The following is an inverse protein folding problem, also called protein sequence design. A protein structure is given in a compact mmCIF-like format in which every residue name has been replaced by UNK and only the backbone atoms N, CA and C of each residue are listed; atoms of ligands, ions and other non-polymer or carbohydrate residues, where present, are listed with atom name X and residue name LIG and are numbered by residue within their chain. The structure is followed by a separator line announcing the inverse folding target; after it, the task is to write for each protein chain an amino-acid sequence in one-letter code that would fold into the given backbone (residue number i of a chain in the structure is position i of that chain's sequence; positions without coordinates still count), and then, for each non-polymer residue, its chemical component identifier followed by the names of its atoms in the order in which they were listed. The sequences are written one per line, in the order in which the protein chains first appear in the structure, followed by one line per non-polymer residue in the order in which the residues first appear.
data_IF_136522429467
#
_entry.id   IF_136522429467
#
_cell.length_a   1.000
_cell.length_b   1.000
_cell.length_c   1.000
_cell.angle_alpha   90.00
_cell.angle_beta   90.00
_cell.angle_gamma   90.00
#
_symmetry.space_group_name_H-M   'P 1'
#
loop_
_entity.id
_entity.type
_entity.pdbx_description
1 polymer ?
#
# COMPACT_ATOMS: atom_id res chain seq x y z
N UNK A 1 1.12 46.40 8.30
CA UNK A 1 0.18 45.99 7.84
C UNK A 1 0.10 45.25 6.74
N UNK A 2 1.69 45.07 6.06
CA UNK A 2 2.02 44.19 4.68
C UNK A 2 1.62 42.94 5.54
N UNK A 3 2.82 42.57 6.18
CA UNK A 3 2.63 41.29 6.79
C UNK A 3 1.37 40.86 7.21
N UNK A 4 0.11 40.81 7.49
CA UNK A 4 -1.47 40.84 7.62
C UNK A 4 -1.58 40.24 6.30
N UNK A 5 -1.98 41.02 5.67
CA UNK A 5 -2.02 41.22 4.00
C UNK A 5 -1.24 39.51 3.36
N UNK A 6 0.00 39.52 3.15
CA UNK A 6 0.86 37.73 3.25
C UNK A 6 0.29 36.90 3.75
N UNK A 7 -0.01 37.07 4.81
CA UNK A 7 -0.35 35.75 5.43
C UNK A 7 -1.83 35.25 5.02
N UNK A 8 -2.38 36.46 5.03
CA UNK A 8 -3.96 36.11 4.45
C UNK A 8 -3.96 35.29 2.75
N UNK A 9 -2.74 36.36 2.18
CA UNK A 9 -2.63 35.60 0.79
C UNK A 9 -2.62 34.29 1.08
N UNK A 10 -1.55 33.68 1.73
CA UNK A 10 -0.76 32.45 2.09
C UNK A 10 -1.91 31.47 2.12
N UNK A 11 -3.08 31.91 3.19
CA UNK A 11 -3.77 31.08 4.15
C UNK A 11 -4.82 30.89 2.65
N UNK A 12 -5.71 32.11 1.99
CA UNK A 12 -6.63 31.80 0.87
C UNK A 12 -5.93 30.82 -0.13
N UNK A 13 -4.56 30.86 -0.09
CA UNK A 13 -3.76 29.80 -1.22
C UNK A 13 -3.57 28.48 -0.40
N UNK A 14 -3.45 28.05 0.57
CA UNK A 14 -3.90 27.37 1.16
C UNK A 14 -4.74 26.35 1.41
N UNK A 15 -5.85 27.34 1.56
CA UNK A 15 -7.44 26.67 1.46
C UNK A 15 -7.58 26.10 0.07
N UNK A 16 -7.11 26.79 -0.74
CA UNK A 16 -8.15 26.47 -2.46
C UNK A 16 -7.32 25.43 -2.35
N UNK A 17 -5.60 24.99 -2.53
CA UNK A 17 -5.14 23.63 -2.68
C UNK A 17 -6.00 22.28 -1.58
N UNK A 18 -6.73 22.54 -0.64
CA UNK A 18 -6.79 22.09 0.39
C UNK A 18 -8.38 21.47 -0.14
N UNK A 19 -9.17 22.71 -0.95
CA UNK A 19 -10.35 21.85 -1.27
C UNK A 19 -10.52 21.41 -2.97
N UNK A 20 -9.59 22.01 -3.02
CA UNK A 20 -9.14 21.10 -4.79
C UNK A 20 -8.42 19.61 -4.39
N UNK A 21 -7.56 19.41 -3.33
CA UNK A 21 -7.47 17.92 -3.04
C UNK A 21 -8.72 17.37 -2.19
N UNK A 22 -9.13 17.97 -1.56
CA UNK A 22 -10.76 17.21 -1.24
C UNK A 22 -12.04 16.91 -2.58
N UNK A 23 -12.14 17.58 -3.02
CA UNK A 23 -12.74 17.64 -4.40
C UNK A 23 -12.24 16.48 -5.15
N UNK A 24 -10.78 16.08 -5.61
CA UNK A 24 -10.28 15.28 -6.24
C UNK A 24 -10.30 13.80 -5.28
N UNK A 25 -10.23 13.91 -3.64
CA UNK A 25 -10.83 12.72 -3.12
C UNK A 25 -12.12 12.22 -3.31
N UNK A 26 -13.09 13.24 -3.14
CA UNK A 26 -14.44 12.72 -3.24
C UNK A 26 -14.93 12.20 -4.66
N UNK A 27 -13.74 12.57 -5.62
CA UNK A 27 -13.95 12.04 -6.94
C UNK A 27 -13.54 11.04 -7.36
N UNK A 28 -12.58 10.46 -6.76
CA UNK A 28 -11.80 9.05 -6.32
C UNK A 28 -12.72 8.08 -5.61
N UNK A 29 -13.27 8.80 -4.37
CA UNK A 29 -14.96 7.74 -3.82
C UNK A 29 -15.91 7.73 -4.63
N UNK A 30 -16.00 8.52 -5.88
CA UNK A 30 -17.25 8.43 -6.72
C UNK A 30 -17.06 7.59 -7.78
N UNK A 31 -16.46 7.01 -8.00
CA UNK A 31 -16.89 5.77 -9.02
C UNK A 31 -18.00 5.00 -8.51
N UNK A 32 -19.14 5.23 -9.31
CA UNK A 32 -20.43 4.52 -8.88
C UNK A 32 -20.57 2.75 -9.66
N UNK A 33 -19.88 2.13 -9.03
CA UNK A 33 -19.55 1.11 -9.45
C UNK A 33 -20.96 0.07 -8.97
N UNK A 34 -21.40 -0.81 -10.02
CA UNK A 34 -22.77 -1.65 -9.68
C UNK A 34 -22.35 -2.43 -8.24
N UNK A 35 -23.71 -2.98 -7.58
CA UNK A 35 -23.08 -3.53 -6.17
C UNK A 35 -22.04 -4.43 -6.15
N UNK A 36 -22.07 -5.23 -7.10
CA UNK A 36 -20.95 -6.48 -7.23
C UNK A 36 -19.23 -5.80 -7.53
N UNK A 37 -19.52 -4.79 -7.75
CA UNK A 37 -18.12 -3.88 -8.42
C UNK A 37 -17.77 -3.12 -6.79
N UNK A 38 -18.31 -2.62 -6.08
CA UNK A 38 -18.12 -2.52 -4.67
C UNK A 38 -18.10 -3.38 -4.02
N UNK A 39 -18.25 -4.66 -3.75
CA UNK A 39 -17.63 -5.79 -3.04
C UNK A 39 -16.47 -6.39 -3.38
N UNK A 40 -15.89 -6.22 -4.53
CA UNK A 40 -14.41 -6.32 -5.03
C UNK A 40 -13.61 -5.38 -4.07
N UNK A 41 -14.30 -3.77 -4.46
CA UNK A 41 -13.35 -3.12 -4.02
C UNK A 41 -12.91 -2.89 -2.57
N UNK A 42 -14.04 -3.14 -1.85
CA UNK A 42 -13.82 -3.05 -0.54
C UNK A 42 -12.73 -4.46 0.06
N UNK A 43 -12.54 -5.56 -0.83
CA UNK A 43 -11.72 -6.67 -0.45
C UNK A 43 -10.01 -6.27 -0.52
N UNK A 44 -10.07 -5.11 -1.06
CA UNK A 44 -8.70 -4.67 -1.24
C UNK A 44 -8.32 -3.92 -0.03
N UNK A 45 -6.96 -3.50 0.16
CA UNK A 45 -5.88 -4.81 -0.11
C UNK A 45 -6.09 -5.93 0.65
N UNK A 46 -5.35 -7.15 0.10
CA UNK A 46 -5.54 -8.56 0.26
C UNK A 46 -4.41 -8.81 0.85
N UNK A 47 -5.17 -9.03 2.94
CA UNK A 47 -4.50 -9.12 3.83
C UNK A 47 -3.93 -10.81 3.89
N UNK A 48 -4.29 -11.76 3.64
CA UNK A 48 -3.51 -13.27 3.69
C UNK A 48 -3.91 -13.58 2.54
N UNK A 49 -2.56 -14.67 2.63
CA UNK A 49 -2.61 -15.81 2.20
C UNK A 49 -3.89 -16.66 1.94
N UNK A 50 -4.55 -16.46 2.43
CA UNK A 50 -5.56 -17.70 2.78
C UNK A 50 -6.81 -16.86 1.46
N UNK A 51 -7.19 -15.52 1.82
CA UNK A 51 -7.68 -14.44 0.54
C UNK A 51 -7.03 -14.34 -0.40
N UNK A 52 -6.13 -14.45 -0.86
CA UNK A 52 -5.49 -14.89 -2.11
C UNK A 52 -5.56 -15.95 -2.74
N UNK A 53 -5.96 -17.18 -2.38
CA UNK A 53 -6.42 -18.38 -2.69
C UNK A 53 -7.75 -18.49 -3.11
N UNK A 54 -8.55 -17.39 -2.16
CA UNK A 54 -10.19 -17.17 -2.16
C UNK A 54 -10.50 -16.57 -3.30
N UNK A 55 -9.72 -15.27 -3.27
CA UNK A 55 -10.13 -14.15 -4.39
C UNK A 55 -9.23 -15.35 -6.16
N UNK A 56 -8.61 -16.04 -5.98
CA UNK A 56 -8.41 -16.61 -7.27
C UNK A 56 -9.59 -17.60 -7.31
N UNK A 57 -10.35 -18.28 -6.58
CA UNK A 57 -11.25 -19.27 -7.06
C UNK A 57 -12.36 -18.55 -6.96
N UNK A 58 -12.35 -17.48 -6.84
CA UNK A 58 -13.80 -16.34 -7.04
C UNK A 58 -13.50 -15.83 -8.50
N UNK A 59 -12.21 -15.66 -9.34
CA UNK A 59 -11.97 -14.80 -10.45
C UNK A 59 -12.58 -15.89 -11.70
N UNK A 60 -14.03 -15.49 -12.41
CA UNK A 60 -15.02 -16.17 -13.31
C UNK A 60 -14.80 -15.25 -14.56
N UNK A 61 -14.90 -15.70 -15.95
CA UNK A 61 -14.83 -14.81 -16.64
C UNK A 61 -16.06 -13.81 -16.87
N UNK A 62 -17.10 -13.87 -16.10
CA UNK A 62 -18.37 -13.20 -16.06
C UNK A 62 -17.86 -11.77 -15.30
N UNK A 63 -17.03 -11.69 -14.64
CA UNK A 63 -16.20 -11.07 -13.20
C UNK A 63 -14.98 -10.28 -13.62
N UNK A 64 -14.20 -10.61 -14.50
CA UNK A 64 -12.69 -10.55 -15.06
C UNK A 64 -12.69 -8.80 -15.13
N UNK A 65 -13.49 -8.86 -16.31
CA UNK A 65 -13.31 -6.87 -16.52
C UNK A 65 -13.45 -6.26 -15.47
N UNK A 66 -14.31 -6.64 -14.39
CA UNK A 66 -14.94 -5.57 -13.33
C UNK A 66 -14.31 -5.65 -12.40
N UNK A 67 -13.06 -6.99 -12.16
CA UNK A 67 -11.82 -6.81 -11.14
C UNK A 67 -10.49 -5.75 -12.29
N UNK A 68 -10.27 -6.42 -13.67
CA UNK A 68 -9.54 -5.43 -14.09
C UNK A 68 -9.75 -4.15 -13.88
N UNK A 69 -11.26 -3.84 -13.96
CA UNK A 69 -11.20 -2.35 -14.17
C UNK A 69 -10.55 -1.35 -12.41
N UNK A 70 -11.37 -2.49 -11.41
CA UNK A 70 -10.81 -2.17 -10.51
C UNK A 70 -9.75 -2.13 -10.32
N UNK A 71 -8.72 -3.22 -10.43
CA UNK A 71 -7.71 -2.98 -9.90
C UNK A 71 -6.66 -1.85 -10.80
N UNK A 72 -7.47 -1.64 -12.08
CA UNK A 72 -6.66 -0.17 -12.48
C UNK A 72 -6.87 1.01 -12.14
N UNK A 73 -8.02 1.09 -11.35
CA UNK A 73 -8.46 1.96 -10.70
C UNK A 73 -7.30 2.28 -9.33
N UNK A 74 -6.98 1.03 -8.42
CA UNK A 74 -6.10 0.98 -7.47
C UNK A 74 -5.23 1.42 -7.63
N UNK A 75 -4.29 0.81 -8.83
CA UNK A 75 -2.66 1.34 -9.75
C UNK A 75 -2.88 2.79 -10.28
N UNK A 76 -3.67 3.16 -10.68
CA UNK A 76 -3.57 4.34 -11.11
C UNK A 76 -3.47 5.72 -10.03
N UNK A 77 -2.68 6.34 -10.18
CA UNK A 77 -2.14 7.06 -12.00
C UNK A 77 -0.57 6.56 -11.63
N UNK A 78 0.20 5.98 -10.86
CA UNK A 78 1.18 5.54 -10.32
C UNK A 78 1.92 3.95 -11.15
N UNK A 79 0.65 3.59 -11.41
CA UNK A 79 1.17 2.00 -11.87
C UNK A 79 1.32 0.72 -10.40
N UNK A 80 1.64 0.04 -10.94
CA UNK A 80 1.93 -1.50 -10.25
C UNK A 80 3.31 -0.68 -9.29
N UNK A 81 4.10 -0.37 -9.84
CA UNK A 81 5.80 0.06 -9.15
C UNK A 81 5.55 0.50 -8.11
N UNK A 82 4.32 1.22 -7.73
CA UNK A 82 4.13 2.19 -6.41
C UNK A 82 3.42 1.76 -6.00
N UNK A 83 2.14 1.22 -6.57
CA UNK A 83 0.54 1.17 -5.77
C UNK A 83 -0.22 -0.14 -6.02
N UNK A 84 1.17 -1.25 -5.82
CA UNK A 84 0.84 -2.84 -5.83
C UNK A 84 0.70 -2.85 -4.10
N UNK A 85 0.64 -2.51 -3.10
CA UNK A 85 0.43 -1.89 -1.86
C UNK A 85 -1.37 -1.83 -1.70
N UNK A 86 -1.84 -1.60 -2.55
CA UNK A 86 -2.96 -1.26 -2.19
C UNK A 86 -3.92 -2.56 -2.78
N UNK A 87 -3.43 -3.54 -3.55
CA UNK A 87 -3.71 -4.64 -3.81
C UNK A 87 -3.40 -5.36 -2.90
N UNK A 88 -2.27 -6.09 -2.82
CA UNK A 88 -1.32 -6.66 -2.05
C UNK A 88 -1.47 -6.08 -0.28
N UNK A 89 -1.73 -6.84 0.28
CA UNK A 89 -1.20 -5.99 1.86
C UNK A 89 0.54 -5.80 2.05
N UNK A 90 0.87 -5.35 3.01
CA UNK A 90 2.55 -5.93 3.38
C UNK A 90 2.83 -7.02 4.25
N UNK A 91 2.11 -7.93 4.50
CA UNK A 91 1.77 -9.41 4.84
C UNK A 91 2.41 -10.08 3.55
N UNK A 92 0.97 -10.22 3.00
CA UNK A 92 1.22 -10.82 1.61
C UNK A 92 2.92 -10.61 0.62
N UNK A 93 3.13 -9.32 0.70
CA UNK A 93 4.19 -8.87 0.11
C UNK A 93 5.48 -9.51 0.85
N UNK A 94 5.54 -9.30 1.69
CA UNK A 94 6.87 -9.87 2.97
C UNK A 94 7.09 -11.75 2.56
N UNK A 95 5.57 -11.85 2.83
CA UNK A 95 5.63 -13.73 3.22
C UNK A 95 5.79 -14.67 1.20
N UNK A 96 5.29 -13.35 0.35
CA UNK A 96 5.92 -13.96 -1.26
C UNK A 96 6.56 -13.31 -2.20
N UNK A 97 6.67 -14.20 -3.37
CA UNK A 97 7.32 -13.49 -4.09
C UNK A 97 7.10 -14.11 -5.70
N UNK A 98 7.93 -13.48 -6.71
CA UNK A 98 7.21 -13.71 -8.18
C UNK A 98 7.77 -15.51 -7.76
N UNK A 99 8.82 -16.11 -7.70
CA UNK A 99 9.45 -17.28 -8.13
C UNK A 99 9.30 -18.17 -7.41
N UNK A 100 9.16 -17.87 -5.60
CA UNK A 100 8.88 -18.90 -4.76
C UNK A 100 10.42 -18.94 -3.97
N UNK A 101 11.40 -18.65 -3.88
CA UNK A 101 12.55 -18.50 -3.57
C UNK A 101 12.63 -18.35 -2.21
N UNK A 102 13.25 -19.45 -1.26
CA UNK A 102 13.47 -18.39 0.44
C UNK A 102 12.24 -19.19 1.32
N UNK A 103 11.73 -20.32 0.95
CA UNK A 103 10.56 -20.78 1.34
C UNK A 103 9.38 -19.47 1.20
N UNK A 104 8.90 -18.88 0.44
CA UNK A 104 8.34 -17.61 0.46
C UNK A 104 6.82 -18.41 -1.04
N UNK A 105 6.11 -17.85 -0.78
CA UNK A 105 4.68 -18.19 -1.36
C UNK A 105 5.06 -17.55 -2.72
N UNK A 106 4.92 -18.81 -3.72
CA UNK A 106 4.92 -18.46 -5.35
C UNK A 106 3.98 -17.90 -5.62
N UNK A 107 4.25 -16.30 -6.29
CA UNK A 107 2.90 -15.75 -6.63
C UNK A 107 2.42 -16.62 -8.07
N UNK A 108 3.11 -16.48 -8.90
CA UNK A 108 2.54 -17.63 -10.08
C UNK A 108 1.89 -18.59 -9.86
N UNK A 109 2.24 -19.12 -8.76
CA UNK A 109 0.60 -20.25 -8.41
C UNK A 109 -0.79 -19.69 -8.90
N UNK A 110 -0.71 -18.61 -8.46
CA UNK A 110 -2.07 -17.75 -8.91
C UNK A 110 -2.20 -17.40 -10.36
N UNK A 111 -2.34 -18.08 -11.41
CA UNK A 111 -2.29 -17.68 -12.78
C UNK A 111 -3.36 -16.33 -12.94
N UNK A 112 -4.89 -16.66 -12.12
CA UNK A 112 -6.12 -15.77 -12.50
C UNK A 112 -5.75 -14.40 -11.97
N UNK A 113 -5.25 -14.40 -10.90
CA UNK A 113 -4.93 -13.64 -10.52
C UNK A 113 -3.90 -12.61 -10.94
N UNK A 114 -2.41 -12.61 -11.39
CA UNK A 114 -1.54 -12.38 -12.01
C UNK A 114 -2.43 -12.08 -13.32
N UNK A 115 -3.01 -12.66 -14.04
CA UNK A 115 -3.44 -12.39 -15.82
C UNK A 115 -4.21 -10.76 -14.98
N UNK A 116 -5.45 -11.26 -14.40
CA UNK A 116 -5.93 -9.82 -14.05
C UNK A 116 -5.20 -8.47 -13.65
N UNK A 117 -4.06 -8.81 -13.05
CA UNK A 117 -3.03 -7.80 -12.70
C UNK A 117 -2.25 -7.36 -13.67
N UNK A 118 -1.94 -8.28 -14.77
CA UNK A 118 -1.26 -8.08 -16.21
C UNK A 118 -2.07 -6.98 -16.88
N UNK A 119 -2.92 -7.54 -16.93
CA UNK A 119 -4.07 -6.66 -17.79
C UNK A 119 -4.50 -5.50 -17.11
N UNK A 120 -4.91 -5.33 -16.14
CA UNK A 120 -4.97 -4.18 -15.48
C UNK A 120 -4.18 -3.20 -14.81
N UNK A 121 -2.79 -3.82 -15.33
CA UNK A 121 -1.16 -2.37 -15.18
C UNK A 121 -0.87 -2.30 -16.80
N UNK A 122 -1.53 -2.97 -18.07
CA UNK A 122 -0.92 -2.79 -19.09
C UNK A 122 -1.18 -1.19 -19.52
N UNK A 123 0.44 -0.69 -19.75
CA UNK A 123 -0.04 1.01 -20.17
C UNK A 123 -0.42 1.10 -21.45
N UNK A 124 0.27 0.03 -22.27
CA UNK A 124 0.27 0.44 -23.99
C UNK A 124 0.87 -0.69 -24.43
N UNK A 125 -0.02 -1.56 -26.18
CA UNK A 125 0.32 -2.48 -26.34
C UNK A 125 1.64 -2.90 -26.45
N UNK A 126 2.87 -2.52 -26.36
CA UNK A 126 4.02 -2.77 -26.29
C UNK A 126 4.46 -3.59 -24.84
N UNK A 127 3.59 -3.48 -23.65
CA UNK A 127 3.80 -3.83 -22.37
C UNK A 127 3.18 -5.48 -22.64
N UNK A 128 4.79 -6.28 -22.26
CA UNK A 128 5.20 -7.20 -22.82
C UNK A 128 4.70 -8.23 -21.27
N UNK A 129 4.23 -9.64 -21.10
CA UNK A 129 4.72 -9.80 -20.06
C UNK A 129 5.86 -10.50 -18.92
N UNK A 130 6.48 -10.00 -19.52
CA UNK A 130 8.19 -10.02 -18.71
C UNK A 130 8.21 -8.41 -18.69
N UNK A 131 8.23 -7.38 -19.08
CA UNK A 131 8.27 -5.86 -18.82
C UNK A 131 7.11 -6.17 -17.10
N UNK A 132 5.93 -6.65 -17.72
CA UNK A 132 5.35 -6.72 -16.73
C UNK A 132 6.11 -8.06 -14.88
N UNK A 133 6.41 -8.84 -15.24
CA UNK A 133 6.98 -9.13 -14.15
C UNK A 133 7.95 -8.98 -13.89
N UNK A 134 8.88 -8.28 -14.00
CA UNK A 134 10.12 -7.26 -13.74
C UNK A 134 9.68 -5.70 -13.18
N UNK A 135 8.32 -5.25 -13.69
CA UNK A 135 8.01 -4.25 -12.82
C UNK A 135 7.47 -5.27 -11.40
N UNK A 136 6.94 -6.16 -11.29
CA UNK A 136 6.20 -6.45 -10.29
C UNK A 136 7.41 -7.20 -9.43
N UNK A 137 8.44 -7.53 -9.55
CA UNK A 137 9.39 -8.25 -8.68
C UNK A 137 10.04 -6.94 -7.96
N UNK A 138 10.10 -5.57 -8.76
CA UNK A 138 10.75 -4.23 -8.51
C UNK A 138 9.34 -4.06 -7.20
N UNK A 139 8.45 -3.88 -8.21
CA UNK A 139 7.72 -3.50 -6.64
C UNK A 139 7.40 -4.18 -5.48
N UNK A 140 7.57 -5.21 -5.32
CA UNK A 140 7.61 -5.96 -4.02
C UNK A 140 8.81 -5.71 -3.48
N UNK A 141 9.91 -5.73 -4.09
CA UNK A 141 11.90 -5.32 -3.31
C UNK A 141 11.71 -3.70 -3.16
N UNK A 142 10.51 -3.09 -3.82
CA UNK A 142 10.80 -1.63 -3.48
C UNK A 142 9.53 -1.64 -1.90
N UNK A 143 8.70 -1.99 -1.80
CA UNK A 143 7.60 -2.58 -0.74
C UNK A 143 8.37 -3.23 0.93
N UNK A 144 9.11 -4.19 0.08
CA UNK A 144 9.93 -4.40 1.17
C UNK A 144 10.96 -3.85 2.15
N UNK A 145 11.95 -3.49 1.20
CA UNK A 145 13.03 -2.78 1.40
C UNK A 145 12.20 -1.43 2.29
N UNK A 146 10.96 -0.79 1.87
CA UNK A 146 10.18 0.00 2.78
C UNK A 146 10.00 -0.31 4.27
N UNK A 147 8.84 -1.68 4.36
CA UNK A 147 8.91 -2.48 5.29
C UNK A 147 9.76 -2.76 6.19
N UNK A 148 11.07 -3.10 5.83
CA UNK A 148 12.45 -3.13 6.81
C UNK A 148 13.02 -2.13 7.43
N UNK A 149 12.93 -1.18 6.41
CA UNK A 149 13.56 0.27 7.21
C UNK A 149 12.42 1.11 8.46
N UNK A 150 11.20 0.50 7.79
CA UNK A 150 10.26 0.94 8.71
C UNK A 150 10.51 -0.35 10.13
N UNK A 151 10.59 -1.07 9.47
CA UNK A 151 10.90 -2.50 11.27
C UNK A 151 12.44 -1.76 11.97
N UNK A 152 13.76 -1.32 11.45
CA UNK A 152 14.49 -1.04 11.69
C UNK A 152 14.48 -0.11 12.91
N UNK A 153 13.37 0.97 12.17
CA UNK A 153 14.02 2.21 13.06
C UNK A 153 12.70 2.30 13.67
N UNK A 154 11.27 1.53 13.71
CA UNK A 154 10.72 1.18 14.84
C UNK A 154 11.34 0.26 16.13
N UNK A 155 12.41 -0.80 16.11
CA UNK A 155 13.32 -1.51 16.69
C UNK A 155 13.86 -0.34 17.95
N UNK A 156 14.80 0.69 17.12
CA UNK A 156 15.98 1.67 17.40
C UNK A 156 15.08 2.46 18.13
N UNK A 157 13.95 3.45 17.88
CA UNK A 157 12.82 4.21 18.98
C UNK A 157 12.54 3.20 19.95
N UNK A 158 12.02 1.88 19.86
CA UNK A 158 12.11 0.82 21.13
C UNK A 158 13.19 0.65 22.46
N UNK A 159 14.29 0.78 21.62
CA UNK A 159 15.41 0.43 22.74
C UNK A 159 15.99 1.57 22.92
N UNK A 160 15.73 2.75 22.66
CA UNK A 160 16.12 4.48 23.04
C UNK A 160 14.86 4.75 24.48
N UNK A 161 13.58 4.37 24.23
CA UNK A 161 12.63 4.63 25.08
C UNK A 161 13.17 3.53 26.60
N UNK A 162 13.36 2.20 26.05
CA UNK A 162 13.55 1.29 27.06
C UNK A 162 14.98 1.35 28.01
N UNK A 163 15.62 2.22 27.10
CA UNK A 163 17.06 2.90 27.74
C UNK A 163 16.55 4.35 28.89
N UNK A 164 15.50 5.02 28.20
CA UNK A 164 15.54 5.98 28.73
C UNK A 164 14.16 5.59 30.26
N UNK A 165 13.53 4.90 30.22
CA UNK A 165 12.67 3.94 31.20
C UNK A 165 13.40 3.07 31.99
N UNK A 166 14.76 2.97 32.07
CA UNK A 166 15.93 2.12 32.80
C UNK A 166 16.63 3.61 33.81
N UNK A 167 16.92 4.43 33.12
CA UNK A 167 17.72 5.33 33.79
C UNK A 167 16.22 6.24 34.24
N UNK A 168 15.61 6.45 34.07
CA UNK A 168 14.34 7.28 35.30
C UNK A 168 13.64 6.20 36.11
N UNK A 169 14.06 4.97 35.96
CA UNK A 169 13.71 4.30 37.17
C UNK A 169 15.03 4.12 38.36
N UNK A 170 16.29 4.27 37.62
CA UNK A 170 17.45 4.14 38.30
C UNK A 170 17.69 5.79 39.03
N UNK A 171 17.21 6.68 38.21
CA UNK A 171 17.16 7.91 39.42
C UNK A 171 15.88 7.93 40.67
N UNK A 172 14.67 7.50 39.77
CA UNK A 172 13.29 7.27 41.08
C UNK A 172 14.55 6.26 42.71
N UNK A 173 15.21 4.99 41.99
CA UNK A 173 15.47 4.28 43.14
C UNK A 173 16.71 4.93 44.12
N UNK A 174 17.67 5.75 43.22
CA UNK A 174 18.50 6.35 43.99
C UNK A 174 18.03 7.55 45.05
N UNK A 175 16.77 8.66 44.63
CA UNK A 175 16.45 9.44 45.24
C UNK A 175 15.45 8.38 46.67
N UNK A 176 15.23 7.73 45.95
CA UNK A 176 14.34 7.02 47.71
C UNK A 176 15.54 6.59 48.70
N UNK A 177 16.75 6.14 48.18
CA UNK A 177 17.72 5.66 49.20
C UNK A 177 18.65 6.69 50.06
N UNK A 178 17.96 8.18 49.38
CA UNK A 178 18.94 8.99 50.09
C UNK A 178 18.35 10.40 50.92
N UNK A 179 16.89 9.67 50.91
CA UNK A 179 15.74 10.65 51.77
C UNK A 179 15.94 9.43 53.19
#
# INVERSE_FOLDING_TARGET
MQQNKFIISLLTKQTGMLEENIEIERNVSQVHYGKKISHFARRFPLDSIEDLKKFELEIDEDNKENIINIIQSLLSPQGIMKNVINILSDKIIMESNVDGHHNKTRLLNFPKTIDVLFLASRKDDNYSSKMFLDDLRRSLRVVKNRCHKNNCRARQKQLLHEEQERDEQEERTEEIYFD
#
